data_IF_676653604297
#
_entry.id   IF_676653604297
#
_cell.length_a   1.000
_cell.length_b   1.000
_cell.length_c   1.000
_cell.angle_alpha   90.00
_cell.angle_beta   90.00
_cell.angle_gamma   90.00
#
_symmetry.space_group_name_H-M   'P 1'
#
loop_
_entity.id
_entity.type
_entity.pdbx_description
1 polymer ?
#
# COMPACT_ATOMS: atom_id res chain seq x y z
N UNK A 1 -19.19 -3.52 4.26
CA UNK A 1 -18.11 -4.22 5.69
C UNK A 1 -16.84 -4.20 4.82
N UNK A 2 -15.96 -4.02 5.33
CA UNK A 2 -14.62 -4.07 4.83
C UNK A 2 -14.25 -6.01 5.02
N UNK A 3 -13.19 -5.78 4.12
CA UNK A 3 -12.20 -7.17 3.90
C UNK A 3 -11.68 -7.52 4.95
N UNK A 4 -11.45 -6.61 6.34
CA UNK A 4 -11.00 -7.04 7.15
C UNK A 4 -12.01 -7.72 8.45
N UNK A 5 -13.26 -7.37 8.66
CA UNK A 5 -14.16 -8.49 9.18
C UNK A 5 -14.15 -9.69 9.44
N UNK A 6 -13.42 -10.30 7.94
CA UNK A 6 -13.39 -12.16 7.77
C UNK A 6 -11.88 -12.34 8.34
N UNK A 7 -10.98 -11.63 8.28
CA UNK A 7 -9.92 -12.30 8.69
C UNK A 7 -9.67 -12.69 10.12
N UNK A 8 -10.51 -12.82 10.93
CA UNK A 8 -10.47 -13.69 12.53
C UNK A 8 -10.51 -15.04 12.24
N UNK A 9 -10.71 -15.69 11.31
CA UNK A 9 -11.00 -17.11 11.17
C UNK A 9 -10.34 -17.72 9.73
N UNK A 10 -9.09 -17.08 9.11
CA UNK A 10 -8.71 -17.24 8.29
C UNK A 10 -7.21 -18.56 8.72
N UNK A 11 -7.65 -19.75 7.80
CA UNK A 11 -5.89 -20.45 8.06
C UNK A 11 -4.81 -19.95 7.33
N UNK A 12 -5.04 -18.69 6.42
CA UNK A 12 -3.79 -18.40 5.80
C UNK A 12 -2.51 -18.16 6.53
N UNK A 13 -2.67 -17.52 7.98
CA UNK A 13 -1.91 -17.79 9.01
C UNK A 13 -0.60 -19.22 8.86
N UNK A 14 -1.41 -19.82 8.93
CA UNK A 14 -0.87 -21.00 8.59
C UNK A 14 0.06 -21.47 7.97
N UNK A 15 0.24 -20.43 6.98
CA UNK A 15 0.78 -20.98 5.02
C UNK A 15 2.33 -20.40 5.22
N UNK A 16 3.43 -20.59 5.00
CA UNK A 16 4.91 -20.06 5.41
C UNK A 16 4.92 -18.98 4.26
N UNK A 17 5.56 -17.93 4.27
CA UNK A 17 5.55 -17.06 3.15
C UNK A 17 6.33 -17.17 1.95
N UNK A 18 6.83 -18.25 1.70
CA UNK A 18 6.95 -18.70 0.37
C UNK A 18 5.66 -19.47 -0.36
N UNK A 19 4.65 -19.58 0.42
CA UNK A 19 3.33 -19.81 -0.07
C UNK A 19 2.33 -18.36 -1.24
N UNK A 20 3.05 -17.62 -0.52
CA UNK A 20 2.41 -15.88 -1.29
C UNK A 20 2.87 -16.08 -2.74
N UNK A 21 2.18 -16.23 -3.82
CA UNK A 21 2.38 -15.76 -5.59
C UNK A 21 2.74 -14.47 -5.82
N UNK A 22 2.46 -13.85 -4.51
CA UNK A 22 3.00 -12.25 -4.62
C UNK A 22 2.91 -11.87 -3.46
N UNK A 23 4.41 -11.32 -2.68
CA UNK A 23 4.78 -11.04 -1.62
C UNK A 23 4.46 -9.55 -1.53
N UNK A 24 3.80 -8.84 -2.46
CA UNK A 24 3.59 -7.56 -2.26
C UNK A 24 2.02 -6.92 -2.97
N UNK A 25 1.61 -7.96 -3.00
CA UNK A 25 0.05 -7.80 -2.66
C UNK A 25 -0.65 -8.15 -1.34
N UNK A 26 -0.47 -7.08 -0.44
CA UNK A 26 -0.82 -7.42 1.09
C UNK A 26 -2.57 -7.18 1.10
N UNK A 27 -3.01 -6.62 -0.50
CA UNK A 27 -4.67 -6.10 -0.51
C UNK A 27 -5.17 -6.69 -1.16
N UNK A 28 -4.88 -7.44 -2.44
CA UNK A 28 -5.42 -8.27 -3.01
C UNK A 28 -5.98 -9.99 -2.65
N UNK A 29 -6.70 -10.67 -3.19
CA UNK A 29 -7.17 -12.03 -3.29
C UNK A 29 -6.09 -12.85 -2.83
N UNK A 30 -5.73 -13.48 -1.97
CA UNK A 30 -4.71 -14.75 -2.22
C UNK A 30 -4.54 -15.09 -3.32
N UNK A 31 -3.29 -15.50 -3.74
CA UNK A 31 -3.15 -16.17 -4.89
C UNK A 31 -1.80 -16.57 -5.12
N UNK A 32 -1.44 -18.35 -4.59
CA UNK A 32 -0.47 -19.10 -4.02
C UNK A 32 0.03 -19.18 -4.89
N UNK A 33 1.80 -19.21 -4.97
CA UNK A 33 2.63 -19.47 -5.94
C UNK A 33 2.81 -20.69 -5.93
N UNK A 34 2.79 -20.54 -7.65
CA UNK A 34 2.77 -22.13 -8.42
C UNK A 34 4.03 -22.66 -7.85
N UNK A 35 4.65 -22.46 -7.92
CA UNK A 35 6.14 -23.56 -7.51
C UNK A 35 6.22 -24.01 -6.25
N UNK A 36 5.81 -22.98 -5.31
CA UNK A 36 6.02 -23.61 -3.82
C UNK A 36 4.86 -24.04 -4.23
N UNK A 37 3.23 -24.08 -4.68
CA UNK A 37 2.48 -25.45 -4.64
C UNK A 37 2.43 -26.22 -5.16
N UNK A 38 3.25 -26.79 -6.19
CA UNK A 38 3.65 -27.81 -6.92
C UNK A 38 4.78 -29.00 -5.68
N UNK A 39 5.43 -27.94 -4.94
CA UNK A 39 6.32 -28.86 -4.13
C UNK A 39 5.91 -28.95 -2.19
N UNK A 40 4.64 -27.96 -2.25
CA UNK A 40 3.86 -28.16 -0.73
C UNK A 40 3.63 -29.60 -0.20
N UNK A 41 3.51 -29.41 1.17
CA UNK A 41 2.85 -30.56 1.35
C UNK A 41 1.28 -31.10 0.95
N UNK A 42 0.63 -32.54 1.58
CA UNK A 42 -0.32 -32.15 0.66
C UNK A 42 -1.61 -31.44 1.58
N UNK A 43 -1.36 -31.07 3.29
CA UNK A 43 -2.44 -30.42 3.71
C UNK A 43 -2.00 -28.67 3.81
N UNK A 44 -0.92 -28.14 3.10
CA UNK A 44 -0.75 -27.08 2.52
C UNK A 44 -1.06 -26.43 1.17
N UNK A 45 -1.46 -27.84 0.51
CA UNK A 45 -2.23 -27.59 -0.63
C UNK A 45 -3.60 -27.43 -0.26
N UNK A 46 -4.20 -28.19 0.33
CA UNK A 46 -5.55 -27.79 0.60
C UNK A 46 -5.55 -26.74 1.40
N UNK A 47 -4.79 -26.35 1.66
CA UNK A 47 -5.07 -24.83 2.96
C UNK A 47 -5.25 -23.53 2.02
N UNK A 48 -3.97 -23.90 0.96
CA UNK A 48 -3.94 -22.76 0.18
C UNK A 48 -4.87 -22.70 -1.12
N UNK A 49 -5.45 -23.44 -1.91
CA UNK A 49 -6.55 -23.95 -2.69
C UNK A 49 -8.04 -23.26 -2.23
N UNK A 50 -8.34 -23.48 -0.91
CA UNK A 50 -8.97 -23.22 0.20
C UNK A 50 -9.28 -22.07 0.13
N UNK A 51 -8.17 -21.32 0.66
CA UNK A 51 -8.13 -19.88 1.05
C UNK A 51 -8.08 -18.95 -0.57
N UNK A 52 -7.85 -19.44 -1.61
CA UNK A 52 -7.58 -18.68 -2.80
C UNK A 52 -9.14 -18.83 -3.18
N UNK A 53 -10.29 -19.99 -2.87
CA UNK A 53 -11.41 -20.23 -3.33
C UNK A 53 -12.18 -19.03 -2.55
N UNK A 54 -11.86 -19.25 -1.46
CA UNK A 54 -12.63 -18.50 -0.05
C UNK A 54 -12.44 -16.63 -0.36
N UNK A 55 -11.30 -15.92 -1.04
CA UNK A 55 -10.51 -15.06 -1.16
C UNK A 55 -11.44 -14.36 -2.56
N UNK A 56 -12.34 -15.35 -3.09
CA UNK A 56 -12.38 -15.09 -4.51
C UNK A 56 -14.31 -14.83 -4.44
N UNK A 57 -14.80 -15.77 -3.76
CA UNK A 57 -16.12 -16.28 -3.46
C UNK A 57 -16.68 -16.20 -2.28
N UNK A 58 -17.60 -16.25 -2.05
CA UNK A 58 -18.39 -16.39 -0.52
C UNK A 58 -19.89 -16.37 -0.71
N UNK A 59 -20.39 -17.08 0.57
CA UNK A 59 -22.04 -17.34 0.61
C UNK A 59 -22.99 -16.45 -0.24
N UNK A 60 -23.69 -16.59 -0.95
CA UNK A 60 -25.28 -15.93 -1.72
C UNK A 60 -25.34 -15.51 -0.21
N UNK A 61 -25.77 -16.09 0.80
CA UNK A 61 -26.40 -15.06 1.72
C UNK A 61 -26.00 -13.80 1.85
N UNK A 62 -24.69 -13.58 1.90
CA UNK A 62 -23.97 -12.22 2.10
C UNK A 62 -24.33 -11.14 1.13
N UNK A 63 -24.00 -11.31 -0.09
CA UNK A 63 -23.43 -10.67 -1.21
C UNK A 63 -24.61 -10.62 -2.47
N UNK A 64 -25.82 -11.36 -2.29
CA UNK A 64 -27.03 -11.94 -3.17
C UNK A 64 -28.09 -11.73 -2.83
N UNK A 65 -29.47 -11.02 -3.52
CA UNK A 65 -30.30 -10.35 -2.60
C UNK A 65 -31.51 -11.46 -3.00
N UNK A 66 -31.93 -12.15 -1.29
CA UNK A 66 -32.93 -13.22 -1.57
C UNK A 66 -34.34 -13.35 -1.82
N UNK A 67 -35.07 -14.04 -2.88
CA UNK A 67 -35.99 -14.05 -2.90
C UNK A 67 -37.41 -14.65 -2.51
N UNK A 68 -37.64 -14.86 -1.13
CA UNK A 68 -38.84 -15.93 -0.49
C UNK A 68 -39.74 -15.91 -1.29
N UNK A 69 -40.38 -15.61 -2.18
CA UNK A 69 -41.18 -16.35 -3.45
C UNK A 69 -41.14 -17.99 -3.71
N UNK A 70 -39.83 -17.63 -4.15
CA UNK A 70 -39.18 -18.28 -5.29
C UNK A 70 -38.77 -19.41 -4.72
N UNK A 71 -38.20 -19.25 -3.31
CA UNK A 71 -37.15 -20.04 -2.50
C UNK A 71 -35.68 -20.08 -3.01
N UNK A 72 -34.87 -18.86 -3.02
CA UNK A 72 -33.96 -19.01 -4.44
C UNK A 72 -33.10 -17.60 -3.84
N UNK A 73 -30.94 -17.35 -3.89
CA UNK A 73 -30.81 -16.50 -4.24
C UNK A 73 -30.62 -15.86 -5.79
N UNK A 74 -31.13 -14.78 -6.08
CA UNK A 74 -30.62 -13.78 -6.81
C UNK A 74 -29.07 -13.45 -7.47
N UNK A 75 -28.48 -13.89 -9.02
CA UNK A 75 -27.31 -14.09 -8.87
C UNK A 75 -27.16 -12.74 -9.85
N UNK A 76 -27.37 -11.13 -9.60
CA UNK A 76 -27.29 -10.55 -10.33
C UNK A 76 -26.03 -10.13 -10.47
N UNK A 77 -25.09 -10.38 -10.03
CA UNK A 77 -23.46 -9.69 -10.26
C UNK A 77 -22.76 -10.70 -10.85
N UNK A 78 -23.23 -12.39 -11.08
CA UNK A 78 -22.64 -13.31 -11.55
C UNK A 78 -22.52 -14.47 -10.55
N UNK A 79 -22.19 -15.82 -11.40
CA UNK A 79 -22.65 -16.87 -10.61
C UNK A 79 -23.70 -17.50 -11.11
N UNK A 80 -24.54 -18.75 -10.30
CA UNK A 80 -23.54 -19.78 -9.46
C UNK A 80 -22.14 -19.83 -10.06
N UNK A 81 -21.13 -20.07 -9.10
CA UNK A 81 -19.81 -20.97 -9.34
C UNK A 81 -19.98 -21.76 -8.56
N UNK A 82 -19.39 -22.97 -9.04
CA UNK A 82 -19.11 -24.17 -8.12
C UNK A 82 -17.58 -24.54 -8.04
N UNK A 83 -17.09 -24.58 -6.87
CA UNK A 83 -15.62 -25.41 -6.61
C UNK A 83 -15.63 -26.36 -7.23
N UNK A 84 -16.53 -27.01 -7.95
CA UNK A 84 -16.04 -28.18 -9.14
C UNK A 84 -15.32 -27.65 -10.09
N UNK A 85 -16.14 -26.96 -10.71
CA UNK A 85 -15.49 -25.98 -11.93
C UNK A 85 -14.36 -24.85 -11.81
N UNK A 86 -14.53 -24.18 -10.79
CA UNK A 86 -13.16 -23.32 -10.79
C UNK A 86 -12.15 -23.92 -9.89
N UNK A 87 -11.90 -24.58 -8.70
CA UNK A 87 -10.74 -25.44 -8.37
C UNK A 87 -9.56 -26.05 -9.85
N UNK A 88 -10.52 -27.03 -10.52
CA UNK A 88 -9.87 -27.79 -11.40
C UNK A 88 -9.35 -27.05 -12.25
N UNK A 89 -9.78 -25.60 -12.76
CA UNK A 89 -9.66 -24.62 -13.65
C UNK A 89 -8.45 -24.09 -13.50
N UNK A 90 -8.38 -23.63 -12.15
CA UNK A 90 -7.15 -23.12 -11.63
C UNK A 90 -5.64 -24.15 -11.38
N UNK A 91 -6.21 -24.74 -10.76
CA UNK A 91 -5.17 -26.14 -10.30
C UNK A 91 -4.71 -27.09 -10.92
N UNK A 92 -5.33 -27.81 -11.53
CA UNK A 92 -5.18 -29.01 -12.73
C UNK A 92 -3.92 -28.75 -13.07
N UNK A 93 -2.81 -30.12 -13.03
CA UNK A 93 -1.50 -29.74 -13.55
C UNK A 93 -0.71 -29.22 -12.63
N UNK A 94 -1.14 -28.46 -11.49
CA UNK A 94 -0.02 -27.91 -10.89
C UNK A 94 -0.43 -29.10 -8.95
N UNK A 95 -1.19 -29.12 -8.60
CA UNK A 95 -1.83 -30.61 -8.01
C UNK A 95 -2.20 -31.34 -8.45
N UNK A 96 -2.49 -32.51 -7.47
CA UNK A 96 -3.06 -33.75 -7.91
C UNK A 96 -4.84 -34.05 -7.83
N UNK A 97 -5.42 -34.22 -8.57
CA UNK A 97 -6.85 -33.92 -8.70
C UNK A 97 -7.36 -34.76 -7.94
N UNK A 98 -6.92 -35.67 -7.22
CA UNK A 98 -6.98 -36.11 -6.12
C UNK A 98 -7.77 -34.97 -5.02
N UNK A 99 -6.46 -34.26 -4.58
CA UNK A 99 -6.62 -33.13 -3.64
C UNK A 99 -7.40 -32.08 -4.04
N UNK A 100 -7.98 -31.87 -4.98
CA UNK A 100 -8.20 -31.02 -6.00
C UNK A 100 -9.87 -31.47 -5.45
N UNK A 101 -10.42 -33.10 -5.95
CA UNK A 101 -11.84 -33.26 -5.54
C UNK A 101 -11.97 -33.10 -4.07
N UNK A 102 -10.94 -33.51 -2.95
CA UNK A 102 -11.26 -33.56 -1.45
C UNK A 102 -11.34 -31.84 -0.97
N UNK A 103 -10.78 -31.03 -1.30
CA UNK A 103 -11.24 -29.74 -1.53
C UNK A 103 -12.68 -29.36 -1.85
N UNK A 104 -12.79 -29.56 -3.00
CA UNK A 104 -14.42 -29.51 -3.58
C UNK A 104 -15.68 -30.57 -2.87
N UNK A 105 -14.95 -31.13 -2.64
CA UNK A 105 -15.93 -31.91 -1.30
C UNK A 105 -16.01 -31.15 0.16
N UNK A 106 -14.95 -30.89 0.32
CA UNK A 106 -15.06 -29.78 1.47
C UNK A 106 -16.06 -28.71 1.53
N UNK A 107 -15.99 -27.80 0.46
CA UNK A 107 -16.44 -26.50 0.37
C UNK A 107 -17.85 -26.57 0.00
N UNK A 108 -18.29 -27.60 -0.62
CA UNK A 108 -19.44 -28.28 -0.75
C UNK A 108 -20.41 -28.44 0.39
N UNK A 109 -19.56 -28.92 1.26
CA UNK A 109 -20.39 -29.65 2.71
C UNK A 109 -20.61 -28.19 3.69
N UNK A 110 -20.37 -26.91 3.18
CA UNK A 110 -20.34 -25.62 3.69
C UNK A 110 -22.06 -24.88 2.99
N UNK A 111 -22.08 -24.06 3.48
CA UNK A 111 -23.36 -23.15 3.60
C UNK A 111 -23.80 -22.43 2.26
N UNK A 112 -22.63 -22.21 1.51
CA UNK A 112 -22.55 -22.19 -0.49
C UNK A 112 -22.75 -23.36 -1.11
N UNK A 113 -22.24 -24.87 -0.92
CA UNK A 113 -22.40 -25.57 -1.40
C UNK A 113 -22.03 -25.78 -2.82
N UNK A 114 -22.97 -26.24 -3.52
CA UNK A 114 -22.64 -25.42 -5.79
C UNK A 114 -22.58 -24.26 -6.39
N UNK A 115 -23.61 -23.32 -5.00
CA UNK A 115 -24.01 -22.02 -5.88
C UNK A 115 -23.04 -20.37 -4.95
N UNK A 116 -21.78 -20.21 -4.81
CA UNK A 116 -20.85 -19.35 -4.73
C UNK A 116 -21.45 -18.35 -5.32
N UNK A 117 -21.12 -17.45 -4.81
CA UNK A 117 -21.62 -16.30 -5.17
C UNK A 117 -19.86 -15.27 -5.30
N UNK A 118 -20.15 -14.19 -6.28
CA UNK A 118 -18.26 -13.78 -6.30
C UNK A 118 -18.16 -12.47 -5.39
N UNK A 119 -17.28 -12.51 -4.37
CA UNK A 119 -16.78 -11.45 -3.75
C UNK A 119 -17.04 -9.91 -4.24
N UNK A 120 -17.88 -9.07 -3.83
CA UNK A 120 -17.82 -7.95 -4.70
C UNK A 120 -16.67 -7.06 -3.82
N UNK A 121 -15.18 -6.78 -4.69
CA UNK A 121 -14.09 -5.99 -4.22
C UNK A 121 -14.48 -4.22 -4.30
N UNK A 122 -15.99 -4.10 -3.66
CA UNK A 122 -15.75 -2.33 -3.63
C UNK A 122 -14.75 -1.62 -3.02
N UNK A 123 -13.15 -1.90 -3.73
CA UNK A 123 -12.88 -0.95 -3.17
C UNK A 123 -13.11 0.69 -3.92
N UNK A 124 -13.32 1.70 -2.96
CA UNK A 124 -13.54 2.68 -3.88
C UNK A 124 -12.76 3.32 -4.95
N UNK A 125 -13.41 3.07 -6.16
CA UNK A 125 -12.63 3.46 -7.77
C UNK A 125 -11.45 4.11 -7.33
N UNK A 126 -10.49 3.10 -7.30
CA UNK A 126 -9.33 3.45 -7.56
C UNK A 126 -8.93 4.90 -7.85
N UNK A 127 -9.20 5.13 -9.08
CA UNK A 127 -9.21 6.91 -9.47
C UNK A 127 -9.33 7.94 -8.70
N UNK A 128 -10.06 7.41 -7.31
CA UNK A 128 -10.61 8.82 -6.33
C UNK A 128 -9.34 9.07 -5.47
N UNK A 129 -8.96 7.87 -4.82
CA UNK A 129 -7.66 7.68 -4.04
C UNK A 129 -6.08 7.90 -4.55
N UNK A 130 -6.51 8.27 -6.12
CA UNK A 130 -5.26 8.21 -6.66
C UNK A 130 -4.87 10.02 -7.11
N UNK A 131 -5.88 10.55 -6.82
CA UNK A 131 -5.84 12.26 -7.32
C UNK A 131 -5.15 12.67 -5.87
N UNK A 132 -4.09 12.88 -5.80
CA UNK A 132 -3.02 14.10 -5.39
C UNK A 132 -3.56 15.07 -6.25
N UNK A 133 -3.81 16.08 -6.62
CA UNK A 133 -4.25 17.33 -7.63
C UNK A 133 -2.87 17.95 -7.08
N UNK A 134 -1.55 17.82 -8.13
CA UNK A 134 -0.40 18.41 -7.84
C UNK A 134 -0.17 19.76 -9.16
N UNK A 135 -0.65 20.54 -9.09
CA UNK A 135 -0.91 21.57 -10.32
C UNK A 135 0.12 22.14 -11.15
N UNK A 136 1.73 22.04 -10.39
CA UNK A 136 2.52 21.95 -10.52
C UNK A 136 4.27 21.74 -9.68
N UNK A 137 5.57 22.19 -10.41
CA UNK A 137 6.55 21.32 -9.65
C UNK A 137 7.00 21.96 -8.86
N UNK A 138 6.26 23.11 -8.39
CA UNK A 138 6.94 24.08 -6.91
C UNK A 138 5.93 23.90 -5.82
N UNK A 139 4.57 23.19 -6.04
CA UNK A 139 3.42 23.16 -5.27
C UNK A 139 3.87 22.35 -4.40
N UNK A 140 4.53 21.29 -4.79
CA UNK A 140 5.02 20.34 -3.04
C UNK A 140 5.78 20.86 -1.74
N UNK A 141 6.82 22.34 -3.04
CA UNK A 141 7.44 23.07 -1.85
C UNK A 141 6.73 24.36 -1.20
N UNK A 142 5.85 24.55 -1.58
CA UNK A 142 4.64 25.65 -1.78
C UNK A 142 3.60 25.13 -0.45
N UNK A 143 3.13 23.92 -0.63
CA UNK A 143 2.42 22.42 0.56
C UNK A 143 3.32 22.97 1.63
N UNK A 144 4.80 22.19 1.28
CA UNK A 144 5.37 22.27 2.77
C UNK A 144 5.44 23.72 3.85
N UNK A 145 5.45 24.66 3.22
CA UNK A 145 5.91 25.95 3.49
C UNK A 145 4.63 26.24 4.57
N UNK A 146 3.65 25.83 3.70
CA UNK A 146 2.14 26.07 4.51
C UNK A 146 1.97 25.44 5.55
N UNK A 147 2.10 24.26 5.55
CA UNK A 147 2.25 23.23 6.62
C UNK A 147 3.13 23.55 7.82
N UNK A 148 4.43 24.15 7.34
CA UNK A 148 5.36 24.24 8.33
C UNK A 148 5.38 25.79 9.31
N UNK A 149 4.43 26.18 8.32
CA UNK A 149 3.92 27.92 9.26
C UNK A 149 2.81 27.72 9.85
N UNK A 150 1.42 27.13 9.35
CA UNK A 150 0.72 26.14 10.42
C UNK A 150 1.20 25.82 11.55
N UNK A 151 2.12 24.90 11.27
CA UNK A 151 2.76 23.89 12.34
C UNK A 151 3.25 25.41 13.94
N UNK A 152 3.89 26.09 13.00
CA UNK A 152 3.96 27.31 13.71
C UNK A 152 3.09 28.17 15.10
N UNK A 153 1.92 27.84 13.93
CA UNK A 153 0.57 28.89 14.36
C UNK A 153 0.30 27.79 15.96
N UNK A 154 0.01 26.71 15.40
CA UNK A 154 -0.36 25.84 16.41
C UNK A 154 0.41 26.16 17.95
N UNK A 155 1.53 25.90 17.70
CA UNK A 155 1.96 26.65 19.22
C UNK A 155 1.99 27.95 19.42
N UNK A 156 1.38 28.64 19.21
CA UNK A 156 1.04 29.92 19.85
C UNK A 156 -0.38 29.47 20.44
N UNK A 157 -0.47 28.51 20.57
CA UNK A 157 -2.15 28.23 20.69
C UNK A 157 -2.18 28.72 22.30
N UNK A 158 -3.10 28.75 22.79
CA UNK A 158 -3.41 28.90 24.18
C UNK A 158 -4.19 28.02 24.78
N UNK A 159 -3.60 27.20 26.07
CA UNK A 159 -4.64 26.37 26.69
C UNK A 159 -3.57 26.03 28.39
N UNK A 160 -4.82 24.88 28.67
CA UNK A 160 -3.83 24.44 29.90
C UNK A 160 -2.29 23.84 29.70
N UNK A 161 -1.20 23.65 30.45
CA UNK A 161 -0.07 23.25 30.30
C UNK A 161 0.35 21.66 29.13
N UNK A 162 -1.08 21.00 30.44
CA UNK A 162 -1.05 19.52 29.27
C UNK A 162 -1.73 20.00 27.93
N UNK A 163 -2.32 20.40 27.45
CA UNK A 163 -2.45 20.46 25.83
C UNK A 163 -1.42 21.22 25.49
N UNK A 164 -0.75 22.08 25.68
CA UNK A 164 0.56 23.06 25.12
C UNK A 164 1.58 21.94 25.31
N UNK A 165 2.03 21.16 25.50
CA UNK A 165 3.11 19.68 25.59
C UNK A 165 2.60 18.95 24.40
N UNK A 166 1.21 18.35 24.53
CA UNK A 166 0.73 18.02 23.65
C UNK A 166 0.96 18.60 22.41
N UNK A 167 0.40 20.03 22.20
CA UNK A 167 0.55 20.58 20.86
C UNK A 167 2.45 20.57 20.45
N UNK A 168 3.11 20.48 21.05
CA UNK A 168 4.62 20.20 21.08
C UNK A 168 5.04 19.03 20.41
N UNK A 169 4.29 17.96 21.01
CA UNK A 169 4.39 17.05 20.45
C UNK A 169 3.98 16.28 19.04
N UNK A 170 2.67 16.72 18.96
CA UNK A 170 1.97 17.13 17.96
C UNK A 170 2.79 17.60 16.28
N UNK A 171 3.09 19.00 16.70
CA UNK A 171 3.43 19.86 16.06
C UNK A 171 5.16 18.96 15.38
N UNK A 172 5.68 18.48 16.89
CA UNK A 172 6.98 17.72 15.74
C UNK A 172 7.09 16.83 15.12
N UNK A 173 5.51 16.05 15.17
CA UNK A 173 5.28 14.94 14.56
C UNK A 173 5.05 15.14 13.28
N UNK A 174 4.33 16.38 13.31
CA UNK A 174 3.86 17.10 11.76
C UNK A 174 5.21 17.99 11.17
N UNK A 175 6.37 17.81 11.63
CA UNK A 175 7.42 18.40 11.02
C UNK A 175 7.84 17.25 9.95
N UNK A 176 8.23 16.34 10.98
CA UNK A 176 8.93 14.53 9.97
C UNK A 176 7.50 14.28 8.93
N UNK A 177 6.25 14.19 9.21
CA UNK A 177 5.09 13.83 8.17
C UNK A 177 5.09 15.23 7.14
N UNK A 178 5.07 16.75 7.82
CA UNK A 178 5.38 16.94 6.34
C UNK A 178 6.76 17.19 5.14
N UNK A 179 7.93 16.63 6.23
CA UNK A 179 9.14 15.86 5.21
C UNK A 179 8.85 14.40 4.34
N UNK A 180 7.95 14.00 5.14
CA UNK A 180 7.45 12.52 3.89
C UNK A 180 6.42 13.31 3.39
N UNK A 181 5.60 13.98 3.12
CA UNK A 181 4.42 14.20 2.68
C UNK A 181 5.38 14.82 0.71
N UNK A 182 6.29 16.21 1.51
CA UNK A 182 6.78 16.45 0.41
C UNK A 182 7.49 15.35 -0.31
N UNK A 183 8.22 14.90 0.26
CA UNK A 183 9.13 13.55 -0.88
C UNK A 183 8.03 12.85 -1.26
N UNK A 184 7.07 12.77 -1.10
CA UNK A 184 5.96 11.92 -1.87
C UNK A 184 5.01 12.53 -2.97
N UNK A 185 4.79 13.42 -3.05
CA UNK A 185 4.21 14.50 -3.52
C UNK A 185 5.35 15.00 -4.91
N UNK A 186 6.58 15.22 -4.48
CA UNK A 186 7.53 15.08 -5.62
C UNK A 186 7.21 14.19 -6.11
N UNK A 187 7.53 13.02 -5.76
CA UNK A 187 7.75 12.08 -6.49
C UNK A 187 6.49 11.54 -7.75
N UNK A 188 5.13 11.86 -6.83
CA UNK A 188 4.40 11.35 -7.77
C UNK A 188 3.72 12.59 -8.90
N UNK A 189 4.37 14.00 -8.87
CA UNK A 189 4.35 14.85 -9.40
C UNK A 189 5.21 14.39 -10.53
N UNK A 190 5.93 14.05 -10.33
CA UNK A 190 7.38 13.88 -11.66
C UNK A 190 7.05 12.52 -12.24
N UNK A 191 6.30 11.35 -12.03
CA UNK A 191 6.16 9.83 -12.35
C UNK A 191 5.01 10.10 -12.83
N UNK A 192 3.72 11.96 -12.61
CA UNK A 192 2.73 11.78 -13.64
C UNK A 192 2.94 12.45 -14.46
N UNK A 193 3.40 13.53 -14.26
CA UNK A 193 3.31 14.49 -15.94
C UNK A 193 4.93 14.52 -16.44
N UNK A 194 6.01 13.82 -16.02
CA UNK A 194 7.26 13.59 -17.17
C UNK A 194 7.28 12.00 -17.35
N UNK A 195 7.28 11.85 -18.57
CA UNK A 195 7.84 10.42 -20.06
C UNK A 195 9.08 10.30 -19.23
N UNK A 196 9.78 11.22 -18.91
CA UNK A 196 11.41 10.83 -19.23
C UNK A 196 11.71 10.27 -17.68
N UNK A 197 11.46 10.85 -17.17
CA UNK A 197 11.05 10.04 -15.49
C UNK A 197 10.76 9.00 -14.98
N UNK A 198 9.18 8.25 -15.89
CA UNK A 198 8.43 7.53 -15.72
C UNK A 198 9.12 6.34 -16.57
N UNK A 199 9.97 6.81 -17.65
CA UNK A 199 10.50 5.61 -18.41
C UNK A 199 11.86 5.42 -17.48
N UNK A 200 12.43 6.58 -16.72
CA UNK A 200 13.73 6.01 -15.78
C UNK A 200 13.58 5.63 -14.53
N UNK A 201 12.50 5.85 -14.07
CA UNK A 201 11.98 4.66 -13.19
C UNK A 201 12.04 2.86 -13.34
N UNK A 202 11.22 3.35 -14.10
CA UNK A 202 11.18 1.55 -15.18
C UNK A 202 12.25 0.77 -15.17
N UNK A 203 13.07 1.30 -15.82
CA UNK A 203 14.26 0.94 -16.27
C UNK A 203 15.23 1.11 -15.64
N UNK A 204 15.50 1.58 -14.31
CA UNK A 204 16.11 1.87 -13.56
C UNK A 204 16.36 1.54 -11.77
N UNK A 205 15.29 1.35 -11.54
CA UNK A 205 14.49 0.71 -10.01
C UNK A 205 14.02 -1.24 -10.23
N UNK A 206 14.88 -1.60 -9.70
CA UNK A 206 15.25 -3.06 -9.55
C UNK A 206 13.80 -3.70 -9.83
N UNK A 207 12.95 -3.31 -8.74
CA UNK A 207 11.67 -2.93 -8.44
C UNK A 207 10.69 -3.48 -9.87
N UNK A 208 11.08 -2.75 -10.97
CA UNK A 208 10.40 -2.64 -12.21
C UNK A 208 11.50 -3.59 -13.09
N UNK A 209 12.33 -3.09 -13.20
CA UNK A 209 13.48 -3.04 -14.50
C UNK A 209 14.18 -5.21 -14.59
N UNK A 210 13.18 -5.58 -13.16
CA UNK A 210 13.75 -7.01 -13.19
C UNK A 210 12.25 -7.63 -13.31
N UNK A 211 10.96 -7.06 -13.82
CA UNK A 211 10.02 -7.49 -14.37
C UNK A 211 9.86 -8.55 -14.89
N UNK A 212 9.39 -9.84 -15.02
CA UNK A 212 9.13 -10.20 -16.38
C UNK A 212 7.81 -10.41 -16.88
N UNK A 213 7.56 -9.87 -18.20
CA UNK A 213 6.51 -9.61 -18.84
C UNK A 213 6.21 -10.97 -20.02
N UNK A 214 5.13 -11.66 -20.48
CA UNK A 214 5.01 -12.18 -21.07
C UNK A 214 4.97 -11.15 -22.78
N UNK A 215 5.27 -11.91 -24.05
CA UNK A 215 4.91 -11.12 -25.27
C UNK A 215 3.39 -10.55 -25.62
N UNK A 216 2.48 -11.05 -25.36
CA UNK A 216 1.06 -11.31 -25.19
C UNK A 216 0.44 -10.32 -24.38
N UNK A 217 1.31 -9.75 -23.21
CA UNK A 217 0.72 -8.94 -22.14
C UNK A 217 1.02 -7.57 -22.30
N UNK A 218 2.43 -7.02 -23.39
CA UNK A 218 2.65 -5.91 -23.98
C UNK A 218 1.91 -4.35 -23.60
N UNK A 219 0.87 -4.63 -24.09
CA UNK A 219 -0.38 -3.69 -24.69
C UNK A 219 -1.63 -3.75 -23.23
N UNK A 220 -1.59 -4.56 -22.45
CA UNK A 220 -2.55 -4.62 -21.07
C UNK A 220 -1.07 -3.86 -20.44
N UNK A 221 0.04 -3.99 -20.30
CA UNK A 221 0.97 -3.73 -19.00
C UNK A 221 1.21 -2.16 -19.48
N UNK A 222 1.42 -1.91 -21.08
CA UNK A 222 2.07 -0.76 -21.60
C UNK A 222 0.75 0.71 -21.32
N UNK A 223 -0.63 0.31 -21.18
CA UNK A 223 -1.65 0.96 -20.93
C UNK A 223 -1.26 1.46 -19.21
N UNK A 224 -1.00 0.71 -18.46
CA UNK A 224 -1.02 0.55 -16.99
C UNK A 224 -0.01 0.93 -16.50
N UNK A 225 0.98 1.27 -17.09
CA UNK A 225 2.27 1.15 -16.64
C UNK A 225 2.74 2.40 -15.86
N UNK A 226 1.65 3.42 -15.93
CA UNK A 226 2.16 4.44 -14.99
C UNK A 226 1.29 4.16 -13.71
N UNK A 227 0.17 3.80 -13.70
CA UNK A 227 -0.73 3.98 -12.75
C UNK A 227 0.09 2.52 -11.44
N UNK A 228 0.73 1.74 -12.69
CA UNK A 228 1.51 0.72 -11.60
C UNK A 228 2.33 1.50 -10.26
N UNK A 229 3.23 2.53 -11.62
CA UNK A 229 4.31 3.02 -10.97
C UNK A 229 3.94 3.66 -9.93
N UNK A 230 2.53 4.83 -9.88
CA UNK A 230 1.68 5.30 -9.25
C UNK A 230 1.29 4.58 -7.87
N UNK A 231 0.58 3.93 -8.04
CA UNK A 231 0.35 2.67 -6.97
C UNK A 231 1.32 2.31 -6.28
N UNK A 232 2.50 1.65 -7.09
CA UNK A 232 3.80 1.00 -6.25
C UNK A 232 4.40 2.51 -5.54
N UNK A 233 4.21 3.61 -5.66
CA UNK A 233 5.20 4.93 -4.50
C UNK A 233 3.94 5.29 -3.75
N UNK A 234 2.58 4.57 -3.82
CA UNK A 234 1.71 4.63 -2.87
C UNK A 234 1.94 4.00 -1.39
N UNK A 235 2.73 2.41 -1.68
CA UNK A 235 2.83 1.79 -0.53
C UNK A 235 4.13 2.17 -0.23
N UNK A 236 4.88 2.91 -0.45
CA UNK A 236 6.36 3.34 -0.40
C UNK A 236 6.23 3.79 1.54
N UNK A 237 6.94 3.67 2.51
CA UNK A 237 6.94 4.45 3.44
C UNK A 237 8.30 5.44 3.16
N UNK A 238 7.69 6.78 3.37
CA UNK A 238 8.82 8.01 2.87
C UNK A 238 9.87 8.55 4.17
N UNK A 239 9.50 7.99 5.19
CA UNK A 239 10.67 8.06 5.97
C UNK A 239 11.43 6.93 5.84
N UNK A 240 11.78 5.45 4.72
CA UNK A 240 12.49 5.12 4.84
C UNK A 240 13.48 5.51 3.77
N UNK A 241 14.60 6.58 3.93
CA UNK A 241 15.59 6.99 3.39
C UNK A 241 16.27 6.80 2.31
N UNK A 242 16.59 5.20 2.72
CA UNK A 242 17.26 4.38 1.84
C UNK A 242 16.27 4.24 0.33
N UNK A 243 15.11 3.52 0.01
CA UNK A 243 13.94 3.45 -0.70
C UNK A 243 14.16 4.56 -1.70
N UNK A 244 13.61 5.61 -0.25
CA UNK A 244 13.36 6.79 -1.54
C UNK A 244 14.48 7.31 -2.17
N UNK A 245 15.91 7.17 -1.48
CA UNK A 245 17.22 7.43 -2.61
C UNK A 245 17.21 6.99 -3.73
N UNK A 246 16.80 5.47 -3.49
CA UNK A 246 16.85 4.93 -4.73
C UNK A 246 15.90 5.05 -6.04
N UNK A 247 14.48 5.87 -5.36
CA UNK A 247 13.61 6.18 -6.36
C UNK A 247 14.00 7.54 -6.97
N UNK A 248 14.30 8.47 -6.01
CA UNK A 248 14.69 9.78 -6.63
C UNK A 248 16.03 9.65 -7.58
N UNK A 249 16.90 8.73 -7.51
CA UNK A 249 18.39 8.52 -8.06
C UNK A 249 17.95 7.78 -9.61
N UNK A 250 17.21 6.59 -9.09
CA UNK A 250 17.07 6.32 -10.65
C UNK A 250 15.71 6.60 -11.27
N UNK A 251 14.52 7.39 -10.63
CA UNK A 251 13.72 8.07 -11.76
C UNK A 251 14.13 9.72 -12.28
N UNK A 252 14.58 10.24 -11.49
CA UNK A 252 14.58 11.79 -11.17
C UNK A 252 16.18 11.65 -11.68
N UNK A 253 16.76 11.32 -11.56
CA UNK A 253 18.70 11.09 -11.55
C UNK A 253 19.42 12.33 -10.76
N UNK A 254 18.59 12.64 -9.32
CA UNK A 254 19.19 13.30 -8.54
C UNK A 254 19.67 12.75 -7.13
N UNK A 255 20.51 12.88 -7.02
CA UNK A 255 21.10 12.60 -5.33
C UNK A 255 20.47 13.52 -4.62
N UNK A 256 19.62 13.23 -3.23
CA UNK A 256 19.15 13.59 -2.72
C UNK A 256 20.05 14.14 -1.55
N UNK A 257 19.73 15.14 -0.87
CA UNK A 257 21.23 15.99 0.54
C UNK A 257 20.96 14.44 1.37
N UNK A 258 22.07 14.48 2.54
CA UNK A 258 21.63 13.89 3.35
C UNK A 258 21.04 13.71 4.41
N UNK A 259 20.10 12.39 5.22
CA UNK A 259 19.20 12.50 5.84
C UNK A 259 19.71 12.28 7.58
N UNK A 260 20.67 12.38 7.56
CA UNK A 260 21.15 11.69 9.00
C UNK A 260 20.52 13.44 10.07
N UNK A 261 20.77 14.17 9.40
CA UNK A 261 20.40 15.30 10.23
C UNK A 261 18.84 15.10 10.79
N UNK A 262 18.08 13.91 10.33
CA UNK A 262 16.82 13.56 10.81
C UNK A 262 16.73 12.69 11.60
N UNK A 263 17.78 11.35 11.90
CA UNK A 263 17.58 10.26 12.54
C UNK A 263 17.44 10.38 13.70
N UNK A 264 17.64 11.15 14.88
CA UNK A 264 17.35 11.53 16.24
C UNK A 264 15.27 11.63 16.51
N UNK A 265 15.34 13.09 14.97
CA UNK A 265 14.28 13.51 14.96
C UNK A 265 12.86 11.90 15.13
N UNK A 266 13.42 11.12 14.05
CA UNK A 266 12.38 9.94 13.66
C UNK A 266 12.49 9.14 14.44
N UNK A 267 13.31 8.99 15.16
CA UNK A 267 13.43 8.38 16.55
C UNK A 267 12.32 9.11 17.56
N UNK A 268 12.31 9.97 18.09
CA UNK A 268 11.25 10.67 18.98
C UNK A 268 9.97 10.77 18.48
N UNK A 269 9.99 10.90 16.40
CA UNK A 269 8.52 10.61 16.18
C UNK A 269 7.62 9.56 15.96
N UNK A 270 8.60 8.67 15.94
CA UNK A 270 8.18 6.92 16.38
C UNK A 270 7.97 6.87 17.96
N UNK A 271 8.34 7.22 18.76
CA UNK A 271 8.11 7.50 20.38
C UNK A 271 6.50 7.96 20.84
N UNK A 272 6.14 9.39 19.57
CA UNK A 272 5.47 10.18 19.91
C UNK A 272 3.87 9.45 19.45
N UNK A 273 4.18 8.86 18.02
CA UNK A 273 3.14 8.26 17.11
C UNK A 273 2.74 6.68 18.07
N UNK A 274 3.71 6.07 18.24
CA UNK A 274 3.34 4.50 18.54
C UNK A 274 3.61 4.12 19.76
N UNK A 275 4.31 5.15 20.64
CA UNK A 275 4.27 4.94 22.08
C UNK A 275 3.37 6.35 23.14
N UNK A 276 2.74 6.95 22.02
CA UNK A 276 1.75 8.22 22.65
C UNK A 276 2.99 8.85 23.30
N UNK A 277 3.92 9.08 22.71
CA UNK A 277 4.81 10.43 23.67
C UNK A 277 6.03 9.38 24.87
N UNK A 278 5.94 8.21 24.86
CA UNK A 278 6.59 7.40 26.19
C UNK A 278 7.97 6.43 25.05
N UNK A 279 9.24 6.97 25.64
CA UNK A 279 10.03 5.80 24.95
C UNK A 279 10.25 4.40 25.17
N UNK A 280 11.05 3.98 24.23
CA UNK A 280 11.44 2.27 25.14
C UNK A 280 10.92 2.17 26.42
N UNK A 281 11.56 3.10 26.89
CA UNK A 281 11.95 2.62 28.53
C UNK A 281 11.01 3.13 29.27
N UNK A 282 9.81 3.43 28.59
CA UNK A 282 8.55 4.39 29.21
C UNK A 282 9.26 5.97 30.03
N UNK A 283 10.03 6.27 29.86
CA UNK A 283 10.22 7.77 29.94
C UNK A 283 9.07 8.69 28.83
N UNK A 284 8.83 9.59 29.47
CA UNK A 284 8.15 10.76 28.68
C UNK A 284 8.72 11.31 27.79
N UNK A 285 8.26 11.68 26.23
CA UNK A 285 9.21 12.62 25.62
C UNK A 285 9.24 13.77 25.89
N UNK A 286 9.90 14.83 26.19
CA UNK A 286 9.78 16.30 26.39
C UNK A 286 10.59 17.25 25.35
N UNK A 287 9.64 18.20 24.96
CA UNK A 287 10.37 19.05 23.69
C UNK A 287 10.51 20.24 24.10
N UNK A 288 11.65 20.79 23.59
CA UNK A 288 11.45 22.42 23.95
C UNK A 288 11.52 23.16 22.52
N UNK A 289 10.54 24.50 22.37
CA UNK A 289 10.39 25.47 21.50
C UNK A 289 11.47 25.12 20.55
N UNK A 290 12.88 25.40 20.88
CA UNK A 290 13.70 25.66 20.08
C UNK A 290 14.34 24.55 19.54
N UNK A 291 13.69 22.95 19.66
CA UNK A 291 14.07 22.24 19.36
C UNK A 291 13.37 21.51 18.16
N UNK A 292 11.92 22.32 18.30
CA UNK A 292 10.76 21.85 17.15
C UNK A 292 11.26 22.63 16.31
N UNK A 293 11.25 24.37 16.29
CA UNK A 293 11.90 25.43 15.50
C UNK A 293 13.07 25.04 14.33
N UNK A 294 13.69 24.20 15.36
CA UNK A 294 15.11 23.49 14.34
C UNK A 294 14.55 22.64 14.02
N UNK A 295 14.34 21.35 14.27
CA UNK A 295 12.99 20.84 13.08
C UNK A 295 12.88 20.95 12.23
N UNK A 296 11.93 21.96 11.76
CA UNK A 296 10.82 22.81 11.18
C UNK A 296 11.88 23.26 10.02
N UNK A 297 12.94 24.31 10.61
CA UNK A 297 14.21 25.29 10.05
C UNK A 297 14.48 23.63 9.08
N UNK A 298 15.38 22.64 9.57
CA UNK A 298 16.20 21.83 8.83
C UNK A 298 15.28 21.28 7.76
N UNK A 299 13.89 20.83 7.50
CA UNK A 299 12.92 20.25 7.05
C UNK A 299 12.57 21.27 5.91
N UNK A 300 12.18 22.49 6.33
CA UNK A 300 12.26 23.68 5.15
C UNK A 300 13.34 23.85 4.34
N UNK A 301 14.88 23.83 5.09
CA UNK A 301 16.03 23.76 3.65
C UNK A 301 16.38 22.54 3.18
N UNK A 302 16.05 21.36 3.82
CA UNK A 302 16.55 20.12 3.03
C UNK A 302 15.81 20.17 2.12
N UNK A 303 14.12 20.43 1.99
CA UNK A 303 13.45 20.16 0.67
C UNK A 303 13.72 21.52 -0.10
N UNK A 304 13.63 22.56 0.06
CA UNK A 304 14.62 23.91 -0.44
C UNK A 304 15.75 23.21 -1.85
N UNK A 305 16.77 22.57 -1.05
CA UNK A 305 18.12 22.29 -1.53
C UNK A 305 17.53 20.87 -2.33
N UNK A 306 16.44 20.08 -2.48
CA UNK A 306 16.02 19.15 -3.32
C UNK A 306 15.47 20.17 -4.49
N UNK A 307 14.21 20.90 -4.00
CA UNK A 307 13.41 21.41 -5.16
C UNK A 307 14.66 22.61 -6.03
N UNK A 308 15.79 22.86 -5.38
CA UNK A 308 16.54 23.45 -6.44
C UNK A 308 17.52 21.93 -7.67
N UNK A 309 17.61 21.09 -7.14
CA UNK A 309 18.22 20.03 -7.84
C UNK A 309 17.45 19.59 -9.09
N UNK A 310 15.96 19.69 -8.48
CA UNK A 310 15.08 19.62 -9.77
C UNK A 310 15.03 20.97 -10.44
N UNK A 311 15.34 21.57 -10.78
CA UNK A 311 15.33 23.27 -11.35
C UNK A 311 16.12 22.72 -12.35
N UNK A 312 17.41 21.49 -12.43
CA UNK A 312 17.97 21.06 -13.57
C UNK A 312 17.06 20.48 -14.80
N UNK A 313 15.97 20.05 -14.33
CA UNK A 313 15.13 19.22 -15.15
C UNK A 313 14.37 20.60 -15.79
N UNK A 314 14.02 19.85 -17.02
CA UNK A 314 12.64 20.55 -17.89
C UNK A 314 11.45 20.38 -17.24
N UNK A 315 10.47 21.60 -17.51
CA UNK A 315 9.55 21.45 -17.02
C UNK A 315 8.41 20.57 -17.38
N UNK A 316 7.90 19.62 -16.99
CA UNK A 316 6.45 18.86 -17.35
C UNK A 316 5.79 19.10 -18.27
N UNK A 317 5.51 18.59 -19.62
CA UNK A 317 4.44 19.43 -20.58
C UNK A 317 3.31 19.06 -20.26
#
# INVERSE_FOLDING_TARGET
MGWNDHIDDSELANLPPEAYGNIFDTDGPFDPNDHWLETADEDDQKTAMREWFLARYCDPAQETPYNGREGGYLFVNGGPYDPADELPERFSGIVDDKLIDEVVEDLHGEAGGDEWAPIRNEYPDEEDWLQLNIDSRDAPLLRLKTRTEEARQVLTLTGSPQARELAKLLVFSNGVGALEAFLWETADFWFKNDDTALHNIITNLPKFRDEQIKLGDIFKKQARLREDVLRYLQSIVWHRWHEVKLIFKAGLHISLPNFDIFKDALVKRNDIVHRCGHTKDGAIVSLSDAEIQDLLCKVEKFCSEVNILLLSRSNPK
#
